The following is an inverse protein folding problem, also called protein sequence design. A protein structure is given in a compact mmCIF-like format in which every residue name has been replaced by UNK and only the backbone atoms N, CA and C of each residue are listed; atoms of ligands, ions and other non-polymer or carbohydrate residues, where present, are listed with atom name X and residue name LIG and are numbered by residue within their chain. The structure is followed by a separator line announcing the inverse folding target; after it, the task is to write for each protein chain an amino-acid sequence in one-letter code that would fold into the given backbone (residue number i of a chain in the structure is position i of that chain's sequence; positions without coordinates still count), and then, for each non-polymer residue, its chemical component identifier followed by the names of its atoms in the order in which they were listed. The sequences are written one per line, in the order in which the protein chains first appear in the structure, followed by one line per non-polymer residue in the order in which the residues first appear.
data_IF_413532899348
#
_entry.id   IF_413532899348
#
_cell.length_a   1.000
_cell.length_b   1.000
_cell.length_c   1.000
_cell.angle_alpha   90.00
_cell.angle_beta   90.00
_cell.angle_gamma   90.00
#
_symmetry.space_group_name_H-M   'P 1'
#
loop_
_entity.id
_entity.type
_entity.pdbx_description
1 polymer ?
#
# COMPACT_ATOMS: atom_id res chain seq x y z
N UNK A 1 5.07 4.50 15.03
CA UNK A 1 5.08 3.15 14.07
C UNK A 1 3.96 3.56 13.13
N UNK A 2 4.09 3.13 11.62
CA UNK A 2 3.17 3.78 10.49
C UNK A 2 2.79 1.89 9.76
N UNK A 3 1.88 1.70 9.02
CA UNK A 3 2.30 0.20 7.96
C UNK A 3 2.90 0.10 7.23
N UNK A 4 3.97 1.32 7.01
CA UNK A 4 5.56 1.09 6.27
C UNK A 4 6.60 0.46 6.94
N UNK A 5 6.36 0.61 8.27
CA UNK A 5 7.45 0.12 9.74
C UNK A 5 6.89 -1.26 9.89
N UNK A 6 6.12 -1.66 9.75
CA UNK A 6 5.21 -3.07 9.94
C UNK A 6 6.15 -4.01 8.79
N UNK A 7 6.25 -3.71 7.50
CA UNK A 7 6.50 -4.14 6.51
C UNK A 7 7.90 -5.25 6.60
N UNK A 8 8.83 -4.60 7.57
CA UNK A 8 10.14 -5.34 7.22
C UNK A 8 10.02 -6.42 8.41
N UNK A 9 9.33 -6.44 9.42
CA UNK A 9 9.02 -7.74 9.96
C UNK A 9 7.98 -8.46 9.82
N UNK A 10 7.25 -8.46 8.49
CA UNK A 10 6.59 -9.26 7.94
C UNK A 10 7.41 -10.01 6.56
N UNK A 11 8.66 -9.77 6.64
CA UNK A 11 9.95 -10.38 5.70
C UNK A 11 10.41 -11.13 6.52
N UNK A 12 10.49 -11.65 7.60
CA UNK A 12 11.02 -12.68 8.43
C UNK A 12 10.85 -14.17 8.13
N UNK A 13 10.26 -14.54 6.56
CA UNK A 13 10.33 -15.72 6.22
C UNK A 13 9.59 -16.46 7.06
N UNK A 14 8.36 -16.25 7.65
CA UNK A 14 7.19 -16.97 8.63
C UNK A 14 6.00 -17.18 7.61
N UNK A 15 6.20 -15.99 6.90
CA UNK A 15 4.73 -16.06 6.09
C UNK A 15 5.13 -15.89 4.83
N UNK A 16 4.75 -16.40 3.62
CA UNK A 16 4.07 -15.91 2.45
C UNK A 16 3.51 -14.73 2.23
N UNK A 17 3.71 -13.82 0.86
CA UNK A 17 3.46 -12.42 1.06
C UNK A 17 3.30 -12.53 -1.05
N UNK A 18 2.10 -12.08 -1.36
CA UNK A 18 1.72 -11.70 -2.56
C UNK A 18 1.80 -10.38 -2.65
N UNK A 19 2.47 -9.43 -3.73
CA UNK A 19 2.28 -8.23 -3.69
C UNK A 19 1.69 -7.78 -5.05
N UNK A 20 -0.03 -7.10 -4.72
CA UNK A 20 -0.76 -6.76 -5.88
C UNK A 20 -0.51 -4.98 -5.77
N UNK A 21 -0.66 -4.31 -6.90
CA UNK A 21 -0.98 -2.77 -6.86
C UNK A 21 0.25 -2.21 -7.57
N UNK A 22 -0.12 -0.85 -7.19
CA UNK A 22 1.01 -0.06 -7.80
C UNK A 22 0.96 0.34 -9.52
N UNK A 23 1.66 0.82 -10.33
CA UNK A 23 2.12 1.01 -11.71
C UNK A 23 2.86 -0.37 -12.07
N UNK A 24 2.44 -0.71 -13.47
CA UNK A 24 2.92 -2.10 -13.71
C UNK A 24 4.79 -1.90 -14.14
N UNK A 25 5.19 -2.77 -13.51
CA UNK A 25 6.51 -2.90 -12.85
C UNK A 25 6.89 -2.65 -11.57
N UNK A 26 6.15 -2.13 -10.59
CA UNK A 26 6.73 -1.69 -9.52
C UNK A 26 6.50 -2.95 -8.34
N UNK A 27 5.40 -3.50 -9.00
CA UNK A 27 5.27 -4.82 -7.87
C UNK A 27 6.71 -5.45 -7.75
N UNK A 28 6.62 -5.62 -9.24
CA UNK A 28 8.10 -7.05 -9.72
C UNK A 28 9.22 -6.60 -8.79
N UNK A 29 9.71 -4.66 -9.64
CA UNK A 29 11.17 -4.37 -8.99
C UNK A 29 10.51 -4.38 -6.87
N UNK A 30 9.66 -4.29 -6.43
CA UNK A 30 9.61 -4.20 -5.29
C UNK A 30 9.73 -6.03 -4.65
N UNK A 31 9.24 -7.03 -5.22
CA UNK A 31 9.43 -8.03 -4.76
C UNK A 31 11.14 -8.38 -4.99
N UNK A 32 12.00 -7.97 -6.39
CA UNK A 32 12.49 -8.30 -6.60
C UNK A 32 14.04 -7.06 -5.19
N UNK A 33 13.41 -6.26 -4.85
CA UNK A 33 14.11 -5.31 -3.98
C UNK A 33 14.09 -6.44 -2.63
N UNK A 34 12.83 -6.97 -2.21
CA UNK A 34 12.46 -7.59 -1.11
C UNK A 34 13.23 -8.91 -1.01
N UNK A 35 13.46 -9.89 -2.25
CA UNK A 35 14.75 -10.75 -1.96
C UNK A 35 15.65 -10.54 -1.86
N UNK A 36 16.57 -9.34 -2.25
CA UNK A 36 17.73 -8.98 -1.98
C UNK A 36 17.91 -8.52 -0.57
N UNK A 37 16.89 -7.50 -0.17
CA UNK A 37 16.82 -7.11 1.36
C UNK A 37 16.71 -7.69 2.58
N UNK A 38 15.76 -8.74 1.86
CA UNK A 38 15.21 -9.81 3.22
C UNK A 38 15.48 -11.12 2.56
N UNK A 39 16.30 -12.33 2.52
CA UNK A 39 16.77 -13.10 1.68
C UNK A 39 15.50 -14.64 2.77
N UNK A 40 15.56 -13.68 3.47
CA UNK A 40 14.12 -14.86 4.22
C UNK A 40 13.17 -14.65 3.86
N UNK A 41 12.59 -13.66 3.48
CA UNK A 41 11.23 -13.29 2.97
C UNK A 41 10.88 -14.37 1.96
N UNK A 42 9.57 -14.71 2.06
CA UNK A 42 8.93 -15.77 0.75
C UNK A 42 8.12 -14.97 0.33
N UNK A 43 8.32 -14.83 -1.01
CA UNK A 43 7.38 -13.96 -2.34
C UNK A 43 6.84 -14.94 -2.52
N UNK A 44 5.28 -15.20 -2.61
CA UNK A 44 5.08 -15.98 -3.63
C UNK A 44 4.28 -15.61 -4.71
N UNK A 45 4.20 -14.33 -5.12
CA UNK A 45 3.94 -13.43 -6.79
C UNK A 45 3.74 -12.19 -6.39
N UNK A 46 3.50 -11.74 -7.52
CA UNK A 46 3.58 -9.72 -7.63
C UNK A 46 2.78 -9.56 -8.85
N UNK A 47 2.18 -8.56 -8.75
CA UNK A 47 1.34 -7.79 -9.97
C UNK A 47 0.69 -6.88 -9.70
N UNK A 48 1.04 -5.91 -10.73
CA UNK A 48 0.45 -4.39 -10.84
C UNK A 48 -1.47 -4.49 -10.94
N UNK A 49 -1.64 -3.13 -10.50
CA UNK A 49 -2.98 -2.99 -10.21
C UNK A 49 -3.84 -2.41 -11.27
N UNK A 50 -3.03 -2.39 -12.93
CA UNK A 50 -3.71 -1.84 -13.59
C UNK A 50 -4.56 -2.85 -14.72
N UNK A 51 -5.71 -3.05 -14.34
CA UNK A 51 -6.72 -3.94 -14.80
C UNK A 51 -7.12 -3.49 -16.74
N UNK A 52 -6.65 -4.39 -17.61
CA UNK A 52 -7.09 -4.33 -18.68
C UNK A 52 -8.76 -3.93 -18.44
N UNK A 53 -8.74 -5.02 -18.53
CA UNK A 53 -10.51 -5.84 -18.70
C UNK A 53 -10.69 -6.51 -17.36
N UNK A 54 -11.71 -6.84 -17.08
CA UNK A 54 -12.25 -7.85 -16.04
C UNK A 54 -12.15 -9.34 -16.33
N UNK A 55 -11.35 -9.84 -17.43
CA UNK A 55 -10.98 -11.40 -17.62
C UNK A 55 -9.81 -11.18 -16.71
N UNK A 56 -8.60 -9.91 -17.11
CA UNK A 56 -7.31 -10.13 -16.83
C UNK A 56 -7.25 -9.62 -14.88
N UNK A 57 -8.41 -9.08 -14.73
CA UNK A 57 -8.68 -9.11 -12.87
C UNK A 57 -9.02 -10.66 -12.17
N UNK A 58 -10.22 -11.47 -13.40
CA UNK A 58 -10.58 -12.73 -12.92
C UNK A 58 -9.12 -13.51 -12.62
N UNK A 59 -8.38 -13.54 -14.01
CA UNK A 59 -6.96 -14.08 -13.85
C UNK A 59 -6.18 -14.01 -12.65
N UNK A 60 -5.79 -12.62 -12.40
CA UNK A 60 -4.43 -12.42 -11.47
C UNK A 60 -5.11 -12.84 -10.02
N UNK A 61 -6.79 -12.76 -10.02
CA UNK A 61 -7.56 -13.12 -8.81
C UNK A 61 -6.98 -14.84 -8.78
N UNK A 62 -7.24 -15.88 -9.73
CA UNK A 62 -6.78 -17.32 -10.14
C UNK A 62 -5.35 -17.40 -9.70
N UNK A 63 -4.32 -16.08 -10.20
CA UNK A 63 -3.37 -16.53 -9.46
C UNK A 63 -2.47 -16.63 -8.26
N UNK A 64 -3.51 -15.41 -7.78
CA UNK A 64 -3.45 -15.02 -6.38
C UNK A 64 -3.74 -16.48 -5.58
N UNK A 65 -5.03 -17.19 -5.99
CA UNK A 65 -5.40 -18.14 -5.11
C UNK A 65 -4.49 -19.35 -5.42
N UNK A 66 -3.88 -19.67 -6.36
CA UNK A 66 -3.36 -20.66 -6.92
C UNK A 66 -1.79 -20.36 -6.44
N UNK A 67 -1.06 -19.35 -5.87
CA UNK A 67 -0.22 -19.20 -5.16
C UNK A 67 -0.59 -19.24 -3.56
N UNK A 68 -1.87 -19.13 -3.08
CA UNK A 68 -2.42 -18.99 -1.68
C UNK A 68 -1.59 -19.02 -0.51
N UNK A 69 -1.35 -17.42 -0.43
CA UNK A 69 -0.41 -16.60 0.12
C UNK A 69 -1.20 -16.18 1.65
N UNK A 70 -0.38 -16.12 2.65
CA UNK A 70 -0.78 -15.96 3.99
C UNK A 70 -0.42 -14.77 3.88
N UNK A 71 -0.06 -13.63 3.15
CA UNK A 71 -0.89 -12.17 3.54
C UNK A 71 -0.69 -11.98 1.80
N UNK A 72 -2.10 -11.14 1.44
CA UNK A 72 -2.01 -10.40 -0.49
C UNK A 72 -1.65 -8.61 0.79
N UNK A 73 -0.62 -8.23 0.06
CA UNK A 73 -0.44 -6.84 -0.05
C UNK A 73 -1.07 -6.00 -1.11
N UNK A 74 -2.15 -5.38 -1.05
CA UNK A 74 -2.78 -4.47 -2.15
C UNK A 74 -2.55 -3.06 -2.07
N UNK A 75 -1.96 -2.74 -3.03
CA UNK A 75 -1.64 -1.07 -3.12
C UNK A 75 -1.50 -0.08 -4.27
N UNK A 76 -3.41 -0.40 -4.45
CA UNK A 76 -4.00 0.58 -5.35
C UNK A 76 -4.61 1.81 -4.97
N UNK A 77 -3.97 2.31 -3.68
CA UNK A 77 -4.05 3.45 -3.50
C UNK A 77 -5.87 3.53 -2.41
N UNK A 78 -6.12 4.67 -1.69
CA UNK A 78 -7.13 4.62 -1.03
C UNK A 78 -7.75 5.73 -2.02
N UNK A 79 -9.54 4.99 -2.00
CA UNK A 79 -10.07 4.06 -1.31
C UNK A 79 -10.23 3.00 -2.07
N UNK A 80 -9.85 2.93 -3.10
CA UNK A 80 -9.80 1.54 -4.34
C UNK A 80 -9.41 0.86 -3.72
N UNK A 81 -8.28 0.25 -3.37
CA UNK A 81 -7.79 -0.67 -2.35
C UNK A 81 -8.85 -1.52 -1.39
N UNK A 82 -9.72 -0.32 -0.35
CA UNK A 82 -10.24 -1.40 0.76
C UNK A 82 -11.90 -1.53 0.00
N UNK A 83 -12.13 -0.96 -1.11
CA UNK A 83 -13.05 -1.37 -1.76
C UNK A 83 -12.96 -2.94 -3.09
N UNK A 84 -11.75 -2.26 -3.47
CA UNK A 84 -11.79 -3.67 -4.59
C UNK A 84 -11.17 -4.90 -3.15
N UNK A 85 -10.83 -4.99 -2.21
CA UNK A 85 -10.75 -5.92 -1.40
C UNK A 85 -12.00 -6.63 -0.75
N UNK A 86 -12.90 -5.45 -0.39
CA UNK A 86 -14.26 -5.85 0.06
C UNK A 86 -15.21 -6.46 -1.31
N UNK A 87 -15.28 -6.02 -2.18
CA UNK A 87 -15.69 -6.55 -3.58
C UNK A 87 -15.42 -7.88 -3.62
N UNK A 88 -13.82 -8.45 -3.11
CA UNK A 88 -13.66 -9.67 -4.13
C UNK A 88 -13.32 -10.41 -2.84
N UNK A 89 -13.59 -10.18 -1.88
CA UNK A 89 -13.32 -11.15 -0.41
C UNK A 89 -13.73 -12.55 -0.22
N UNK A 90 -14.53 -12.80 -0.75
CA UNK A 90 -15.40 -14.13 -1.03
C UNK A 90 -14.85 -15.11 -2.19
N UNK A 91 -13.77 -14.47 -2.78
CA UNK A 91 -13.41 -14.81 -4.33
C UNK A 91 -11.95 -15.56 -4.06
N UNK A 92 -11.38 -14.78 -3.14
CA UNK A 92 -10.05 -14.04 -2.72
C UNK A 92 -9.11 -15.45 -1.86
N UNK A 93 -8.59 -16.80 -2.24
CA UNK A 93 -7.88 -16.86 -1.44
C UNK A 93 -6.83 -17.12 -0.31
N UNK A 94 -6.36 -16.26 0.51
CA UNK A 94 -5.34 -15.74 1.43
C UNK A 94 -5.57 -16.26 2.77
N UNK A 95 -4.83 -15.76 3.59
CA UNK A 95 -4.63 -15.69 5.68
C UNK A 95 -5.49 -14.32 5.40
N UNK A 96 -5.00 -13.14 4.66
CA UNK A 96 -5.41 -12.07 5.36
C UNK A 96 -4.96 -10.88 3.85
N UNK A 97 -5.85 -9.94 3.26
CA UNK A 97 -6.19 -9.08 2.58
C UNK A 97 -5.24 -7.52 3.08
N UNK A 98 -4.12 -7.20 3.20
CA UNK A 98 -3.96 -5.71 3.51
C UNK A 98 -3.78 -4.85 2.94
N UNK A 99 -4.46 -3.86 3.14
CA UNK A 99 -4.65 -2.32 2.75
C UNK A 99 -3.33 -1.43 2.63
N UNK A 100 -2.63 -1.25 1.78
CA UNK A 100 -1.09 -1.15 2.05
C UNK A 100 -0.41 0.56 1.39
N UNK A 101 -1.32 1.07 1.08
CA UNK A 101 -1.54 2.07 -0.02
C UNK A 101 -0.48 1.87 -0.52
N UNK A 102 0.79 3.25 -0.88
CA UNK A 102 1.91 3.46 -1.54
C UNK A 102 3.31 2.66 -1.12
N UNK A 103 2.95 1.61 -0.28
CA UNK A 103 3.83 1.03 -0.03
C UNK A 103 5.11 -0.01 -1.13
N UNK A 104 4.30 -0.50 -2.19
CA UNK A 104 5.52 -1.06 -3.12
C UNK A 104 6.15 -0.13 -3.73
N UNK A 105 5.68 1.63 -3.97
CA UNK A 105 6.53 2.71 -4.75
C UNK A 105 7.68 2.68 -3.75
N UNK A 106 7.28 2.75 -2.20
CA UNK A 106 8.92 2.67 -1.67
C UNK A 106 9.68 1.40 -1.34
N UNK A 107 9.49 0.75 -1.50
CA UNK A 107 10.02 -0.65 -1.53
C UNK A 107 10.61 -1.23 -3.18
N UNK A 108 9.99 -0.57 -3.85
CA UNK A 108 10.69 -0.80 -5.62
C UNK A 108 11.94 0.28 -5.39
N UNK A 109 12.10 1.07 -4.68
CA UNK A 109 13.03 2.10 -4.69
C UNK A 109 12.13 3.85 -5.49
N UNK A 110 11.03 3.89 -6.31
CA UNK A 110 10.37 4.56 -7.54
C UNK A 110 9.90 5.99 -6.61
N UNK A 111 10.30 5.62 -5.23
CA UNK A 111 9.73 7.36 -4.46
C UNK A 111 10.42 6.96 -3.17
N UNK A 112 11.43 7.83 -3.45
CA UNK A 112 12.18 7.47 -1.88
C UNK A 112 11.31 8.34 -0.49
N UNK A 113 11.58 7.09 0.46
CA UNK A 113 10.93 7.55 1.97
C UNK A 113 11.69 8.60 2.75
N UNK A 114 10.91 9.08 3.10
CA UNK A 114 11.48 10.42 3.91
C UNK A 114 12.41 9.95 4.96
N UNK A 115 13.32 10.92 5.02
CA UNK A 115 14.57 11.25 6.31
C UNK A 115 14.08 10.63 7.41
N UNK A 116 15.03 9.74 8.33
CA UNK A 116 14.40 9.22 9.61
C UNK A 116 14.15 10.23 10.39
N UNK A 117 14.69 11.41 10.66
CA UNK A 117 14.68 12.40 11.80
C UNK A 117 12.88 13.09 11.35
N UNK A 118 12.41 13.16 9.63
CA UNK A 118 11.38 14.06 9.78
C UNK A 118 10.19 12.49 10.09
N UNK A 119 10.40 11.38 9.88
CA UNK A 119 9.58 9.92 10.60
C UNK A 119 9.46 10.30 11.37
N UNK A 120 10.79 10.37 12.44
CA UNK A 120 10.13 10.43 14.16
C UNK A 120 9.91 12.10 14.44
N UNK A 121 10.26 13.12 13.59
CA UNK A 121 9.35 14.15 14.37
C UNK A 121 7.51 14.19 13.71
N UNK A 122 7.32 12.81 12.80
CA UNK A 122 5.67 13.35 12.79
C UNK A 122 5.18 13.59 11.20
N UNK A 123 6.16 14.21 10.00
CA UNK A 123 6.08 15.34 9.62
C UNK A 123 6.57 14.45 7.86
N UNK A 124 6.49 13.08 8.00
CA UNK A 124 6.61 12.67 7.22
C UNK A 124 5.29 13.13 5.88
N UNK A 125 4.57 14.15 6.14
CA UNK A 125 3.45 14.55 5.30
C UNK A 125 3.60 15.22 4.34
N UNK A 126 4.72 16.13 5.16
CA UNK A 126 5.84 17.17 4.70
C UNK A 126 6.13 17.29 3.32
N UNK A 127 7.17 15.85 3.50
CA UNK A 127 8.02 15.43 2.69
C UNK A 127 7.25 14.71 1.38
N UNK A 128 5.56 14.08 1.45
CA UNK A 128 5.21 13.33 0.87
C UNK A 128 4.78 14.75 -0.13
N UNK A 129 3.80 15.98 0.77
CA UNK A 129 3.73 16.85 -0.05
C UNK A 129 4.15 17.32 -0.90
N UNK A 130 6.13 17.80 -0.79
CA UNK A 130 6.78 18.17 -1.72
C UNK A 130 7.28 17.23 -2.65
N UNK A 131 7.08 15.72 -2.75
CA UNK A 131 7.37 14.68 -3.77
C UNK A 131 5.98 14.59 -4.44
N UNK A 132 4.92 15.18 -4.31
CA UNK A 132 3.66 14.85 -4.76
C UNK A 132 2.77 16.07 -4.87
N UNK A 133 3.01 17.33 -4.95
CA UNK A 133 2.34 18.85 -4.47
C UNK A 133 1.37 18.47 -5.29
N UNK A 134 1.06 18.58 -6.25
CA UNK A 134 -0.60 18.75 -7.20
C UNK A 134 -1.19 17.61 -6.38
N UNK A 135 -0.94 16.42 -6.43
CA UNK A 135 -1.43 14.78 -5.82
C UNK A 135 -2.41 15.30 -4.49
N UNK A 136 -1.34 15.90 -3.33
CA UNK A 136 -1.93 16.32 -2.26
C UNK A 136 -1.96 17.22 -1.21
N UNK A 137 -1.52 18.42 -2.17
CA UNK A 137 -2.57 19.92 -2.33
C UNK A 137 -3.84 20.12 -1.58
N UNK A 138 -4.41 19.21 -2.12
CA UNK A 138 -5.95 19.23 -1.94
C UNK A 138 -6.46 18.50 -0.70
N UNK A 139 -5.68 17.50 -0.35
CA UNK A 139 -5.94 16.46 0.97
C UNK A 139 -5.11 17.52 2.22
N UNK A 140 -4.09 18.17 1.85
CA UNK A 140 -3.17 18.31 2.94
C UNK A 140 -3.44 19.98 3.22
N UNK A 141 -3.79 20.48 2.29
CA UNK A 141 -3.71 21.85 2.59
C UNK A 141 -4.75 22.30 2.33
N UNK A 142 -5.69 21.97 2.05
CA UNK A 142 -7.22 22.28 2.17
C UNK A 142 -7.96 21.31 2.94
N UNK A 143 -8.14 20.27 2.88
CA UNK A 143 -8.81 19.29 3.72
C UNK A 143 -8.35 19.29 5.41
N UNK A 144 -7.11 19.18 5.48
CA UNK A 144 -6.49 19.13 6.42
C UNK A 144 -7.49 20.20 7.87
N UNK A 145 -6.89 21.29 7.00
CA UNK A 145 -7.80 23.00 7.90
C UNK A 145 -9.15 22.47 7.82
N UNK A 146 -9.91 22.36 7.01
CA UNK A 146 -11.24 22.28 6.95
C UNK A 146 -11.76 21.33 7.41
N UNK A 147 -11.00 19.85 7.76
CA UNK A 147 -11.55 18.95 8.81
C UNK A 147 -11.38 19.43 10.64
N UNK A 148 -10.19 19.84 10.80
CA UNK A 148 -10.09 20.56 11.61
C UNK A 148 -11.29 21.34 12.16
N UNK A 149 -11.58 22.40 11.24
CA UNK A 149 -12.33 23.66 11.54
C UNK A 149 -13.81 22.78 11.64
N UNK A 150 -14.32 21.74 10.86
CA UNK A 150 -15.48 21.30 10.96
C UNK A 150 -15.65 20.02 12.51
N UNK A 151 -14.26 19.81 13.50
CA UNK A 151 -14.05 19.85 14.60
C UNK A 151 -14.24 20.11 15.38
N UNK A 152 -13.73 21.07 15.38
CA UNK A 152 -13.84 22.56 16.63
C UNK A 152 -14.91 22.87 16.33
N UNK A 153 -15.81 23.28 15.50
CA UNK A 153 -17.39 23.81 15.12
C UNK A 153 -17.97 22.58 15.74
N UNK A 154 -18.20 21.19 15.67
CA UNK A 154 -19.05 20.34 16.42
C UNK A 154 -18.55 20.38 17.76
N UNK A 155 -17.30 20.53 18.27
CA UNK A 155 -17.11 20.42 20.01
C UNK A 155 -17.41 21.67 20.63
N UNK A 156 -17.54 22.80 19.59
CA UNK A 156 -18.41 23.63 20.39
C UNK A 156 -19.90 24.10 20.15
N UNK A 157 -20.29 23.16 19.13
CA UNK A 157 -22.21 23.14 19.35
C UNK A 157 -22.39 22.43 19.94
N UNK A 158 -22.10 21.53 20.54
CA UNK A 158 -22.28 20.11 21.65
C UNK A 158 -21.90 20.75 23.31
#
# INVERSE_FOLDING_TARGET
VNGTDLFPLLCDGRRTLYLLGARPGVAEAAAENVRRLYPAARIAGSHHGYFADAEEERRTINEINAANPDLLLVAFGVPAQEKWIDAHRKELHCGAALAVGGLLDFVSGRIPRAPLWMRRAGIEWLYRLYQEPVRLFRRYVLGNPLFLFRVLKEKITK
#
